data_IF_688684331809
#
_entry.id   IF_688684331809
#
_cell.length_a   1.000
_cell.length_b   1.000
_cell.length_c   1.000
_cell.angle_alpha   90.00
_cell.angle_beta   90.00
_cell.angle_gamma   90.00
#
_symmetry.space_group_name_H-M   'P 1'
#
loop_
_entity.id
_entity.type
_entity.pdbx_description
1 polymer ?
#
# COMPACT_ATOMS: atom_id res chain seq x y z
N UNK A 1 24.05 25.17 25.02
CA UNK A 1 22.86 24.78 24.56
C UNK A 1 22.20 25.20 23.56
N UNK A 2 23.50 26.66 22.49
CA UNK A 2 22.86 27.81 21.66
C UNK A 2 23.55 27.53 20.32
N UNK A 3 23.96 25.71 20.39
CA UNK A 3 24.25 25.72 18.52
C UNK A 3 23.55 25.01 17.95
N UNK A 4 22.67 24.10 18.66
CA UNK A 4 22.04 23.30 18.20
C UNK A 4 20.39 23.69 17.55
N UNK A 5 19.79 25.01 17.48
CA UNK A 5 19.18 25.65 16.62
C UNK A 5 19.28 25.81 15.53
N UNK A 6 21.02 26.56 15.10
CA UNK A 6 21.44 26.84 13.71
C UNK A 6 21.34 25.84 13.17
N UNK A 7 22.05 24.37 13.72
CA UNK A 7 22.35 23.06 13.02
C UNK A 7 21.05 22.57 12.54
N UNK A 8 19.89 22.49 12.89
CA UNK A 8 18.56 21.96 12.82
C UNK A 8 18.06 23.10 11.78
N UNK A 9 18.10 24.60 11.60
CA UNK A 9 18.16 25.31 10.98
C UNK A 9 18.95 25.06 9.25
N UNK A 10 20.28 24.79 9.43
CA UNK A 10 21.40 24.64 8.29
C UNK A 10 20.76 23.59 7.84
N UNK A 11 20.58 22.09 8.68
CA UNK A 11 20.00 20.92 7.62
C UNK A 11 18.34 21.36 6.91
N UNK A 12 17.60 22.11 7.76
CA UNK A 12 16.49 22.14 7.54
C UNK A 12 16.16 22.44 6.10
N UNK A 13 16.77 24.06 6.16
CA UNK A 13 17.31 24.85 4.64
C UNK A 13 18.09 24.46 3.54
N UNK A 14 18.79 23.12 3.80
CA UNK A 14 19.63 22.42 3.03
C UNK A 14 18.39 21.37 2.61
N UNK A 15 17.70 20.41 3.20
CA UNK A 15 16.87 19.60 3.26
C UNK A 15 15.42 20.26 2.36
N UNK A 16 14.76 21.27 2.55
CA UNK A 16 13.66 22.29 1.98
C UNK A 16 14.59 22.45 0.53
N UNK A 17 16.02 23.14 0.25
CA UNK A 17 16.38 22.86 -1.22
C UNK A 17 16.92 22.15 -1.99
N UNK A 18 17.44 21.13 -0.99
CA UNK A 18 17.44 19.96 -1.77
C UNK A 18 15.86 18.84 -1.82
N UNK A 19 15.34 19.94 -2.58
CA UNK A 19 13.80 19.27 -3.03
C UNK A 19 13.52 17.64 -3.49
N UNK A 20 13.54 16.75 -2.17
CA UNK A 20 14.27 15.45 -2.19
C UNK A 20 12.91 14.52 -2.85
N UNK A 21 11.78 15.28 -2.90
CA UNK A 21 10.84 14.71 -3.77
C UNK A 21 11.52 15.01 -5.41
N UNK A 22 12.05 15.97 -5.51
CA UNK A 22 12.39 16.27 -7.23
C UNK A 22 13.75 15.24 -7.38
N UNK A 23 14.58 14.96 -6.39
CA UNK A 23 15.65 13.65 -6.55
C UNK A 23 15.19 12.69 -6.88
N UNK A 24 14.01 12.09 -6.05
CA UNK A 24 13.77 10.99 -5.67
C UNK A 24 12.69 11.04 -7.24
N UNK A 25 11.99 12.02 -7.74
CA UNK A 25 11.13 12.28 -9.20
C UNK A 25 12.31 11.58 -10.09
N UNK A 26 13.54 12.50 -10.04
CA UNK A 26 14.11 12.26 -11.17
C UNK A 26 14.48 10.97 -11.40
N UNK A 27 15.09 10.60 -10.58
CA UNK A 27 15.88 8.90 -10.53
C UNK A 27 14.51 7.78 -11.01
N UNK A 28 13.30 7.73 -10.09
CA UNK A 28 12.25 7.14 -10.66
C UNK A 28 11.97 7.40 -12.03
N UNK A 29 12.30 8.44 -12.76
CA UNK A 29 11.77 8.77 -14.17
C UNK A 29 12.91 8.32 -14.72
N UNK A 30 14.23 8.56 -14.44
CA UNK A 30 15.66 8.37 -14.98
C UNK A 30 15.61 6.71 -15.16
N UNK A 31 15.26 5.91 -14.47
CA UNK A 31 14.78 4.84 -14.75
C UNK A 31 14.18 4.20 -15.23
N UNK A 32 12.66 4.81 -15.50
CA UNK A 32 11.78 4.77 -16.49
C UNK A 32 12.10 4.95 -18.20
N UNK A 33 12.75 5.69 -18.38
CA UNK A 33 13.28 6.68 -19.48
C UNK A 33 14.41 5.49 -20.23
N UNK A 34 15.35 4.85 -18.89
CA UNK A 34 15.77 3.61 -19.27
C UNK A 34 15.25 2.70 -20.05
N UNK A 35 14.10 2.44 -19.44
CA UNK A 35 13.47 1.49 -19.62
C UNK A 35 12.77 1.46 -21.66
N UNK A 36 12.69 2.75 -21.22
CA UNK A 36 11.65 2.87 -22.98
C UNK A 36 12.70 3.20 -23.62
N UNK A 37 14.04 3.14 -23.22
CA UNK A 37 15.17 3.52 -24.11
C UNK A 37 15.56 2.24 -24.37
N UNK A 38 15.77 1.18 -23.63
CA UNK A 38 15.93 -0.78 -24.03
C UNK A 38 14.74 -1.03 -24.75
N UNK A 39 14.05 -0.44 -25.03
CA UNK A 39 12.54 -0.99 -25.63
C UNK A 39 12.47 -0.84 -27.34
N UNK A 40 13.76 0.75 -27.36
CA UNK A 40 13.98 1.44 -28.82
C UNK A 40 14.92 0.82 -29.17
N UNK A 41 16.12 -0.13 -28.54
CA UNK A 41 17.20 -0.66 -29.29
C UNK A 41 16.90 -1.89 -29.77
N UNK A 42 16.74 -1.79 -31.23
CA UNK A 42 16.95 -3.16 -32.41
C UNK A 42 17.93 -4.13 -31.97
N UNK A 43 18.82 -4.19 -31.01
CA UNK A 43 19.71 -5.48 -31.28
C UNK A 43 19.02 -6.46 -30.10
N UNK A 44 18.16 -5.96 -29.41
CA UNK A 44 17.75 -6.74 -27.80
C UNK A 44 17.31 -7.85 -28.34
N UNK A 45 17.90 -9.06 -28.51
CA UNK A 45 17.10 -10.57 -28.33
C UNK A 45 15.40 -10.54 -28.41
N UNK A 46 14.97 -11.47 -29.06
CA UNK A 46 13.63 -11.98 -29.02
C UNK A 46 12.95 -11.80 -27.75
N UNK A 47 13.48 -12.31 -26.77
CA UNK A 47 12.98 -12.47 -25.41
C UNK A 47 13.11 -10.78 -24.75
N UNK A 48 14.00 -9.96 -24.85
CA UNK A 48 14.27 -9.20 -23.97
C UNK A 48 13.36 -7.74 -23.87
N UNK A 49 12.42 -7.78 -24.99
CA UNK A 49 11.36 -6.73 -25.37
C UNK A 49 10.38 -7.06 -24.35
N UNK A 50 9.70 -8.30 -24.23
CA UNK A 50 8.45 -9.34 -23.36
C UNK A 50 9.23 -8.92 -21.76
N UNK A 51 9.82 -9.07 -21.23
CA UNK A 51 10.62 -8.88 -19.84
C UNK A 51 10.43 -7.56 -19.95
N UNK A 52 10.67 -6.12 -20.41
CA UNK A 52 11.33 -4.64 -20.55
C UNK A 52 9.61 -4.53 -20.36
N UNK A 53 8.65 -5.18 -21.39
CA UNK A 53 7.31 -4.57 -21.35
C UNK A 53 6.62 -5.56 -19.98
N UNK A 54 7.07 -6.44 -19.51
CA UNK A 54 6.51 -6.73 -18.17
C UNK A 54 7.04 -5.99 -17.09
N UNK A 55 8.02 -5.29 -16.88
CA UNK A 55 8.43 -4.99 -15.68
C UNK A 55 7.91 -3.13 -16.09
N UNK A 56 7.96 -2.63 -16.88
CA UNK A 56 7.10 -1.24 -17.30
C UNK A 56 5.50 -1.54 -17.03
N UNK A 57 4.63 -2.52 -17.27
CA UNK A 57 3.57 -2.90 -16.74
C UNK A 57 3.72 -2.82 -14.92
N UNK A 58 4.18 -3.90 -14.71
CA UNK A 58 4.29 -3.94 -13.04
C UNK A 58 4.04 -2.56 -12.66
N UNK A 59 5.75 -1.57 -13.25
CA UNK A 59 5.77 -0.40 -12.27
C UNK A 59 4.50 0.54 -12.87
N UNK A 60 3.60 0.56 -13.92
CA UNK A 60 2.51 1.47 -13.85
C UNK A 60 1.26 0.69 -13.26
N UNK A 61 1.05 -0.66 -13.14
CA UNK A 61 0.36 -1.25 -11.98
C UNK A 61 0.65 -1.07 -10.86
N UNK A 62 1.56 -1.09 -10.34
CA UNK A 62 1.81 -0.69 -9.15
C UNK A 62 1.48 0.38 -8.58
N UNK A 63 1.92 2.05 -9.33
CA UNK A 63 1.15 2.99 -9.07
C UNK A 63 -0.25 3.18 -8.81
N UNK A 64 -0.79 2.22 -9.82
CA UNK A 64 -2.39 2.46 -9.82
C UNK A 64 -2.69 1.69 -8.52
N UNK A 65 -2.63 0.23 -9.02
CA UNK A 65 -3.32 -0.25 -7.16
C UNK A 65 -2.33 -0.24 -6.11
N UNK A 66 -1.47 -0.03 -5.95
CA UNK A 66 -0.46 0.30 -4.88
C UNK A 66 -0.15 -1.45 -4.28
N UNK A 67 -0.35 -2.17 -4.63
CA UNK A 67 0.17 -3.72 -4.39
C UNK A 67 0.99 -3.91 -4.62
N UNK A 68 2.42 -4.72 -3.91
CA UNK A 68 3.49 -5.04 -4.03
C UNK A 68 3.39 -6.25 -4.83
N UNK A 69 2.73 -7.32 -5.21
CA UNK A 69 2.53 -8.99 -5.78
C UNK A 69 1.89 -8.29 -6.87
N UNK A 70 2.66 -8.86 -7.79
CA UNK A 70 2.65 -8.24 -9.18
C UNK A 70 1.68 -9.23 -9.84
N UNK A 71 1.10 -10.60 -8.93
CA UNK A 71 -0.13 -11.48 -9.72
C UNK A 71 -1.44 -11.17 -9.29
N UNK A 72 -1.15 -10.36 -7.94
CA UNK A 72 -2.42 -9.56 -7.44
C UNK A 72 -2.45 -8.59 -7.85
N UNK A 73 -1.42 -7.54 -8.14
CA UNK A 73 -1.87 -6.35 -9.59
C UNK A 73 -2.82 -6.86 -10.55
N UNK A 74 -2.36 -7.54 -11.89
CA UNK A 74 -3.31 -7.74 -12.61
C UNK A 74 -5.20 -8.07 -11.88
N UNK A 75 -4.93 -9.17 -11.30
CA UNK A 75 -6.44 -9.57 -10.76
C UNK A 75 -6.99 -8.15 -10.39
N UNK A 76 -6.07 -7.76 -9.05
CA UNK A 76 -6.66 -6.30 -8.68
C UNK A 76 -7.37 -5.15 -9.84
N UNK A 77 -6.65 -5.35 -10.73
CA UNK A 77 -7.55 -4.25 -11.77
C UNK A 77 -8.55 -5.07 -12.28
N UNK A 78 -8.59 -6.30 -12.66
CA UNK A 78 -9.70 -7.00 -13.44
C UNK A 78 -10.95 -6.86 -11.80
N UNK A 79 -10.25 -7.09 -10.46
CA UNK A 79 -11.47 -7.09 -9.64
C UNK A 79 -11.88 -5.42 -9.40
N UNK A 80 -11.35 -4.18 -9.90
CA UNK A 80 -11.72 -3.00 -9.93
C UNK A 80 -12.74 -2.52 -11.14
N UNK A 81 -12.14 -3.87 -12.59
CA UNK A 81 -12.97 -2.96 -13.47
C UNK A 81 -14.10 -3.61 -13.42
N UNK A 82 -14.36 -4.80 -13.14
CA UNK A 82 -15.93 -5.85 -12.67
C UNK A 82 -16.96 -5.01 -11.18
N UNK A 83 -16.51 -4.35 -10.23
CA UNK A 83 -17.05 -3.96 -9.19
C UNK A 83 -16.82 -2.51 -9.43
N UNK A 84 -16.36 -1.68 -10.81
CA UNK A 84 -16.42 -0.36 -10.95
C UNK A 84 -15.68 0.29 -9.66
N UNK A 85 -14.45 -0.08 -8.92
CA UNK A 85 -13.84 -0.05 -7.81
C UNK A 85 -12.76 1.03 -8.35
N UNK A 86 -12.27 2.13 -7.62
CA UNK A 86 -11.03 2.82 -7.91
C UNK A 86 -10.01 1.59 -7.81
N UNK A 87 -9.33 1.49 -8.46
CA UNK A 87 -7.76 0.61 -8.70
C UNK A 87 -6.91 0.48 -7.07
N UNK A 88 -7.11 1.24 -6.44
CA UNK A 88 -6.04 1.35 -5.55
C UNK A 88 -7.27 1.29 -4.13
N UNK A 89 -8.41 0.55 -4.71
CA UNK A 89 -9.38 0.15 -2.83
C UNK A 89 -9.01 -1.27 -2.77
N UNK A 90 -7.99 -2.15 -3.36
CA UNK A 90 -7.61 -3.18 -2.12
C UNK A 90 -5.88 -3.22 -1.40
N UNK A 91 -5.52 -1.71 -1.81
CA UNK A 91 -4.08 -1.31 -1.54
C UNK A 91 -4.74 -0.84 0.24
N UNK A 92 -5.56 -0.63 0.81
CA UNK A 92 -5.68 -0.86 2.60
C UNK A 92 -5.58 -1.96 2.96
N UNK A 93 -5.59 -2.69 2.25
CA UNK A 93 -5.72 -4.52 2.80
C UNK A 93 -4.03 -5.25 2.58
N UNK A 94 -3.68 -4.99 1.43
CA UNK A 94 -1.84 -4.89 0.60
C UNK A 94 -1.43 -6.29 1.58
N UNK A 95 -1.18 -6.00 2.46
CA UNK A 95 -0.40 -6.86 3.69
C UNK A 95 -1.06 -7.86 4.25
N UNK A 96 -2.17 -8.30 4.08
CA UNK A 96 -3.14 -8.92 4.27
C UNK A 96 -3.70 -10.30 2.71
N UNK A 97 -3.75 -9.41 1.89
CA UNK A 97 -3.43 -10.34 0.19
C UNK A 97 -2.36 -10.74 0.19
N UNK A 98 -2.82 -11.56 -0.43
CA UNK A 98 -2.08 -13.15 -1.22
C UNK A 98 -2.30 -13.39 -2.32
N UNK A 99 -1.89 -13.64 -3.90
CA UNK A 99 -2.64 -14.65 -4.96
C UNK A 99 -2.04 -15.87 -4.43
N UNK A 100 -3.14 -16.68 -4.54
CA UNK A 100 -3.20 -18.70 -4.57
C UNK A 100 -3.76 -19.11 -6.07
N UNK A 101 -3.27 -19.63 -6.61
CA UNK A 101 -4.02 -20.46 -7.93
C UNK A 101 -4.14 -19.63 -8.94
N UNK A 102 -4.11 -18.37 -9.24
CA UNK A 102 -4.44 -16.77 -9.50
C UNK A 102 -6.12 -16.89 -9.06
N UNK A 103 -5.97 -16.47 -7.85
CA UNK A 103 -7.47 -16.64 -6.69
C UNK A 103 -6.80 -15.05 -5.98
N UNK A 104 -7.06 -14.87 -5.59
CA UNK A 104 -7.37 -13.02 -4.39
C UNK A 104 -6.85 -13.97 -2.77
N UNK A 105 -6.18 -13.91 -2.23
CA UNK A 105 -6.85 -15.06 -0.71
C UNK A 105 -6.51 -14.02 0.19
N UNK A 106 -7.02 -14.13 1.40
CA UNK A 106 -7.36 -12.84 2.39
C UNK A 106 -7.17 -13.53 3.23
N UNK A 107 -5.85 -13.07 4.30
CA UNK A 107 -5.30 -14.19 5.75
C UNK A 107 -6.28 -13.31 6.56
N UNK A 108 -7.62 -13.44 7.03
CA UNK A 108 -8.10 -13.56 7.96
C UNK A 108 -7.36 -13.96 9.69
N UNK A 109 -6.60 -14.67 9.71
CA UNK A 109 -6.48 -15.15 10.92
C UNK A 109 -5.02 -14.28 11.15
N UNK A 110 -4.30 -13.57 10.42
CA UNK A 110 -3.53 -12.14 10.79
C UNK A 110 -3.80 -11.33 10.95
N UNK A 111 -5.18 -10.91 9.63
CA UNK A 111 -5.77 -9.78 10.49
C UNK A 111 -6.37 -9.75 11.46
N UNK A 112 -7.08 -10.50 11.96
CA UNK A 112 -7.83 -10.40 13.45
C UNK A 112 -6.04 -10.32 14.58
N UNK A 113 -5.60 -10.79 14.41
CA UNK A 113 -4.34 -10.69 15.30
C UNK A 113 -3.37 -9.02 15.32
N UNK A 114 -3.60 -8.89 14.02
CA UNK A 114 -3.20 -7.17 14.04
C UNK A 114 -4.22 -6.07 14.05
N UNK A 115 -5.18 -6.72 13.69
CA UNK A 115 -6.78 -5.82 14.58
C UNK A 115 -6.49 -5.82 16.41
N UNK A 116 -6.28 -6.97 17.07
CA UNK A 116 -6.06 -6.87 18.46
C UNK A 116 -5.08 -6.17 18.98
N UNK A 117 -4.21 -6.10 18.12
CA UNK A 117 -2.64 -5.56 18.20
C UNK A 117 -2.50 -4.32 18.31
N UNK A 118 -3.47 -3.91 17.42
CA UNK A 118 -3.79 -2.22 17.03
C UNK A 118 -4.93 -1.61 18.30
N UNK A 119 -5.70 -2.59 18.49
CA UNK A 119 -6.61 -1.94 19.92
C UNK A 119 -5.85 -2.29 21.48
N UNK A 120 -4.88 -3.23 21.00
CA UNK A 120 -3.71 -3.19 22.12
C UNK A 120 -3.16 -1.68 22.73
N UNK A 121 -2.31 -1.16 21.14
CA UNK A 121 -1.70 -0.31 21.09
C UNK A 121 -2.14 0.95 21.15
N UNK A 122 -3.37 0.88 20.65
CA UNK A 122 -4.63 2.33 20.79
C UNK A 122 -4.41 2.55 22.59
N UNK A 123 -4.84 1.61 23.10
CA UNK A 123 -5.49 1.74 25.31
C UNK A 123 -4.00 1.80 25.69
N UNK A 124 -2.91 1.29 25.03
CA UNK A 124 -1.43 1.60 25.60
C UNK A 124 -0.45 2.70 25.37
N UNK A 125 -0.88 3.74 24.05
CA UNK A 125 -0.15 4.69 23.62
C UNK A 125 -1.04 5.80 24.29
N UNK A 126 -2.84 5.42 24.37
CA UNK A 126 -4.11 6.87 24.84
C UNK A 126 -3.26 7.04 26.30
N UNK A 127 -3.36 5.30 26.85
CA UNK A 127 -2.94 5.87 28.07
C UNK A 127 -1.41 6.27 28.57
N UNK A 128 -0.39 5.67 28.17
CA UNK A 128 1.18 6.26 27.96
C UNK A 128 0.67 8.21 28.08
N UNK A 129 -0.22 8.00 26.82
CA UNK A 129 -0.05 9.84 26.63
C UNK A 129 -0.91 10.73 27.54
N UNK A 130 -1.87 10.23 28.37
CA UNK A 130 -2.76 10.84 29.36
C UNK A 130 -1.73 10.51 30.94
N UNK A 131 -0.83 9.84 31.01
CA UNK A 131 0.11 9.30 31.89
C UNK A 131 0.96 10.83 31.87
N UNK A 132 1.69 11.17 30.34
CA UNK A 132 2.30 11.98 30.32
C UNK A 132 1.63 13.43 30.60
N UNK A 133 0.59 13.71 30.43
CA UNK A 133 -0.08 14.87 30.29
C UNK A 133 -0.36 15.08 31.67
N UNK A 134 -0.70 14.39 32.40
CA UNK A 134 -0.45 14.74 34.08
C UNK A 134 0.53 14.53 34.60
N UNK A 135 1.31 14.13 34.29
CA UNK A 135 2.73 14.88 34.86
C UNK A 135 3.51 15.97 34.69
N UNK A 136 2.64 16.62 33.30
CA UNK A 136 3.11 17.69 32.75
C UNK A 136 2.47 18.77 33.18
N UNK A 137 1.06 18.52 33.64
CA UNK A 137 0.03 19.10 34.40
C UNK A 137 0.60 19.79 35.88
N UNK A 138 1.30 18.53 36.29
CA UNK A 138 1.50 18.59 37.81
C UNK A 138 3.08 19.56 37.42
N UNK A 139 3.84 19.27 36.81
CA UNK A 139 5.25 19.55 36.92
C UNK A 139 5.45 21.20 36.19
N UNK A 140 4.65 21.63 35.67
CA UNK A 140 4.61 22.86 34.82
C UNK A 140 3.58 23.93 35.24
N UNK A 141 3.48 25.10 34.71
CA UNK A 141 2.74 26.08 34.99
C UNK A 141 1.90 26.13 33.84
N UNK A 142 0.82 26.17 33.72
CA UNK A 142 -0.47 25.85 33.09
C UNK A 142 -0.75 26.12 31.30
N UNK A 143 -0.07 27.32 30.86
CA UNK A 143 -0.17 27.65 29.83
C UNK A 143 0.91 26.94 29.03
N UNK A 144 2.22 26.52 29.90
CA UNK A 144 3.31 25.65 28.89
C UNK A 144 2.70 24.55 28.94
N UNK A 145 2.36 23.68 29.74
CA UNK A 145 1.17 22.60 29.92
C UNK A 145 0.70 22.41 28.94
N UNK A 146 -0.18 23.53 28.47
CA UNK A 146 -1.18 23.26 27.26
C UNK A 146 -0.45 23.16 26.12
N UNK A 147 0.32 24.12 25.70
CA UNK A 147 1.08 23.97 24.66
C UNK A 147 1.94 22.94 24.01
N UNK A 148 2.70 22.31 25.05
CA UNK A 148 3.45 20.84 25.32
C UNK A 148 2.19 19.72 24.90
N UNK A 149 1.12 19.53 25.13
CA UNK A 149 0.24 18.48 25.17
C UNK A 149 -0.61 19.32 23.55
N UNK A 150 -0.50 19.99 23.76
CA UNK A 150 -1.14 20.25 21.51
C UNK A 150 0.15 19.89 20.92
N UNK A 151 1.32 20.20 21.13
CA UNK A 151 2.26 20.08 20.53
C UNK A 151 2.41 18.21 20.17
N UNK A 152 2.35 17.25 21.93
CA UNK A 152 2.33 15.96 21.45
C UNK A 152 1.26 15.35 20.97
N UNK A 153 0.00 15.80 20.88
CA UNK A 153 -1.12 15.07 20.24
C UNK A 153 -1.08 15.57 19.10
N UNK A 154 -0.72 16.65 17.98
CA UNK A 154 -0.95 17.10 17.14
C UNK A 154 0.34 15.81 16.09
N UNK A 155 1.50 16.25 17.00
CA UNK A 155 2.62 15.97 15.93
C UNK A 155 3.14 14.38 16.56
N UNK A 156 2.96 13.49 17.49
CA UNK A 156 3.06 12.55 18.25
C UNK A 156 2.18 11.80 17.90
N UNK A 157 1.07 11.70 18.63
CA UNK A 157 -0.03 11.18 18.82
C UNK A 157 -0.66 10.70 17.82
N UNK A 158 -1.34 11.73 17.22
CA UNK A 158 -2.29 11.86 16.11
C UNK A 158 -1.65 11.32 15.12
N UNK A 159 -0.18 11.15 14.22
CA UNK A 159 0.67 10.37 13.40
C UNK A 159 0.51 9.41 13.72
N UNK A 160 1.00 9.37 14.84
CA UNK A 160 0.93 7.86 15.38
C UNK A 160 0.07 6.66 14.99
N UNK A 161 -1.05 7.36 15.20
CA UNK A 161 -2.44 6.57 15.28
C UNK A 161 -2.83 6.41 14.15
N UNK A 162 -2.74 7.31 13.10
CA UNK A 162 -2.85 6.78 11.30
C UNK A 162 -2.20 5.95 11.05
N UNK A 163 -0.78 5.82 11.15
CA UNK A 163 -0.05 5.16 10.98
C UNK A 163 -0.63 3.40 10.95
N UNK A 164 -0.72 3.03 12.58
CA UNK A 164 -0.89 2.28 13.14
C UNK A 164 -2.63 1.62 12.93
N UNK A 165 -3.37 2.38 12.25
CA UNK A 165 -4.81 2.12 11.82
C UNK A 165 -5.00 0.99 10.88
N UNK A 166 -5.64 -0.21 11.85
CA UNK A 166 -5.78 -0.91 10.68
C UNK A 166 -7.11 -1.11 10.20
N UNK A 167 -8.03 -1.04 8.90
CA UNK A 167 -9.23 -1.13 8.32
C UNK A 167 -10.17 -1.98 9.20
N UNK A 168 -10.72 -0.97 9.16
CA UNK A 168 -12.61 -1.69 10.31
C UNK A 168 -13.27 -2.59 9.48
N UNK A 169 -13.73 -3.40 10.86
CA UNK A 169 -14.05 -4.77 10.46
C UNK A 169 -15.00 -5.07 9.43
N UNK A 170 -16.21 -3.72 9.50
CA UNK A 170 -16.98 -4.06 8.19
C UNK A 170 -16.80 -3.79 6.85
N UNK A 171 -16.15 -3.22 6.54
CA UNK A 171 -15.32 -2.28 5.38
C UNK A 171 -14.32 -3.85 5.10
N UNK A 172 -13.91 -4.43 5.83
CA UNK A 172 -13.34 -5.97 5.19
C UNK A 172 -13.80 -7.13 5.20
N UNK A 173 -15.10 -6.80 5.62
CA UNK A 173 -16.37 -7.95 5.32
C UNK A 173 -16.72 -7.76 3.92
N UNK A 174 -17.31 -6.14 3.57
CA UNK A 174 -17.54 -6.03 2.45
C UNK A 174 -16.57 -6.39 1.46
N UNK A 175 -15.39 -5.91 1.76
CA UNK A 175 -14.41 -6.29 0.53
C UNK A 175 -14.43 -7.91 0.67
N UNK A 176 -13.90 -8.73 1.50
CA UNK A 176 -14.01 -10.39 1.85
C UNK A 176 -14.80 -11.13 0.73
N UNK A 177 -16.73 -10.50 1.18
CA UNK A 177 -17.78 -11.13 0.27
C UNK A 177 -17.17 -10.44 -1.18
N UNK A 178 -16.85 -9.45 -1.55
CA UNK A 178 -16.54 -9.22 -3.54
C UNK A 178 -15.70 -9.44 -3.63
N UNK A 179 -14.30 -10.17 -3.11
CA UNK A 179 -13.30 -10.63 -3.08
C UNK A 179 -13.53 -12.35 -3.35
N UNK A 180 -14.42 -12.75 -2.40
CA UNK A 180 -14.57 -14.27 -2.70
C UNK A 180 -16.27 -14.27 -3.67
N UNK A 181 -16.95 -13.60 -3.74
CA UNK A 181 -18.04 -13.45 -5.39
C UNK A 181 -16.87 -13.68 -6.95
N UNK A 182 -15.89 -12.73 -6.82
CA UNK A 182 -15.08 -12.42 -8.24
C UNK A 182 -14.30 -13.78 -7.89
N UNK A 183 -13.57 -14.48 -7.18
CA UNK A 183 -12.73 -15.68 -7.11
C UNK A 183 -14.13 -16.83 -7.61
N UNK A 184 -15.36 -16.75 -7.22
CA UNK A 184 -16.06 -17.85 -7.95
C UNK A 184 -16.87 -17.43 -8.75
N UNK A 185 -16.72 -16.30 -9.28
CA UNK A 185 -16.80 -16.08 -11.71
C UNK A 185 -15.31 -16.38 -11.78
N UNK A 186 -14.38 -16.42 -11.64
CA UNK A 186 -13.36 -16.46 -12.09
C UNK A 186 -12.95 -18.05 -12.53
N UNK A 187 -14.14 -18.55 -11.20
CA UNK A 187 -13.63 -20.25 -11.18
C UNK A 187 -14.63 -21.04 -12.57
N UNK A 188 -15.80 -19.89 -12.83
CA UNK A 188 -17.01 -20.65 -13.99
C UNK A 188 -15.97 -20.25 -15.08
N UNK A 189 -15.36 -19.18 -15.61
CA UNK A 189 -15.24 -18.90 -16.51
C UNK A 189 -14.13 -19.28 -17.06
N UNK A 190 -13.00 -19.74 -16.49
CA UNK A 190 -11.87 -20.74 -16.53
C UNK A 190 -12.41 -22.41 -17.01
N UNK A 191 -13.50 -23.03 -16.01
CA UNK A 191 -14.10 -23.71 -16.32
C UNK A 191 -14.65 -23.76 -17.65
N UNK A 192 -15.44 -22.99 -18.24
CA UNK A 192 -16.01 -23.05 -19.55
C UNK A 192 -15.21 -22.82 -20.83
N UNK A 193 -13.84 -22.14 -20.69
CA UNK A 193 -13.26 -21.82 -21.30
C UNK A 193 -11.92 -22.77 -22.09
N UNK A 194 -12.21 -24.12 -20.75
CA UNK A 194 -11.51 -25.51 -20.61
C UNK A 194 -12.40 -26.27 -21.35
N UNK A 195 -13.41 -26.38 -20.96
CA UNK A 195 -14.99 -27.27 -21.92
C UNK A 195 -14.88 -26.63 -23.63
N UNK A 196 -14.56 -25.48 -23.80
CA UNK A 196 -14.92 -24.85 -24.97
C UNK A 196 -13.51 -25.13 -25.69
N UNK A 197 -12.39 -25.53 -25.42
CA UNK A 197 -11.10 -25.50 -26.15
C UNK A 197 -11.36 -27.29 -26.20
N UNK A 198 -11.24 -28.14 -25.44
CA UNK A 198 -11.53 -29.72 -25.33
C UNK A 198 -12.62 -30.33 -26.09
N UNK A 199 -13.79 -29.10 -26.65
CA UNK A 199 -14.79 -29.44 -27.58
C UNK A 199 -14.10 -29.37 -29.21
N UNK A 200 -13.55 -28.13 -28.78
CA UNK A 200 -12.69 -27.71 -30.24
C UNK A 200 -11.54 -28.68 -30.38
N UNK A 201 -11.00 -29.71 -29.77
CA UNK A 201 -10.21 -30.16 -30.12
C UNK A 201 -10.98 -31.61 -30.52
N UNK A 202 -11.84 -32.00 -29.79
CA UNK A 202 -12.61 -33.52 -30.13
C UNK A 202 -13.44 -32.92 -31.54
N UNK A 203 -13.20 -32.00 -32.06
CA UNK A 203 -14.35 -31.88 -33.84
C UNK A 203 -13.14 -31.61 -34.71
N UNK A 204 -11.74 -31.13 -34.21
CA UNK A 204 -11.07 -31.41 -35.64
C UNK A 204 -9.68 -32.91 -36.08
N UNK A 205 -10.32 -33.77 -35.04
CA UNK A 205 -10.02 -35.03 -35.18
C UNK A 205 -11.32 -35.98 -35.53
#
# INVERSE_FOLDING_TARGET
MWLILPAVLVVHAWLVRADPAGIARSLINSEKRRLDHMLTLDYLKDGADTLFKRELRQRSLWKLTRLFNHRLQDLAVEFALHWNVRANYLSLWRTWLSERDGKIHFSHTWYERFLWMSWLNILVSTGLMVAILVLLFKALIAWKAMVIAFMLVNFIWLPWMIFTMVPFRSATREMFDRVEAFNALEKSSRGRSNEKSQQAEKVTV
#
